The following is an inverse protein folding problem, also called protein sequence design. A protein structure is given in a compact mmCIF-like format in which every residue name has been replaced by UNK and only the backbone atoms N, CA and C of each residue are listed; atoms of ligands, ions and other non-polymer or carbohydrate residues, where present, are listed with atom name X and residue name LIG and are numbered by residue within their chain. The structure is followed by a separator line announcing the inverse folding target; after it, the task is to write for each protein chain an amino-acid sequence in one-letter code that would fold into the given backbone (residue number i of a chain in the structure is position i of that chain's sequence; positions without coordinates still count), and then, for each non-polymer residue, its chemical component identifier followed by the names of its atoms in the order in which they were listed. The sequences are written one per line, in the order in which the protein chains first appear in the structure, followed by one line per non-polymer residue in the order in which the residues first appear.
data_IF_665365997739
#
_entry.id   IF_665365997739
#
_cell.length_a   1.000
_cell.length_b   1.000
_cell.length_c   1.000
_cell.angle_alpha   90.00
_cell.angle_beta   90.00
_cell.angle_gamma   90.00
#
_symmetry.space_group_name_H-M   'P 1'
#
loop_
_entity.id
_entity.type
_entity.pdbx_description
1 polymer ?
#
# COMPACT_ATOMS: atom_id res chain seq x y z
N UNK A 1 18.01 -9.79 -1.24
CA UNK A 1 18.39 -8.50 -1.34
C UNK A 1 17.96 -7.82 -0.17
N UNK A 2 19.16 -6.62 0.11
CA UNK A 2 18.69 -6.17 0.95
C UNK A 2 17.81 -4.91 1.18
N UNK A 3 17.56 -5.06 2.73
CA UNK A 3 16.14 -3.88 2.58
C UNK A 3 16.23 -2.54 2.42
N UNK A 4 15.08 -1.48 1.53
CA UNK A 4 15.85 -0.53 1.21
C UNK A 4 14.27 0.22 1.68
N UNK A 5 14.50 1.17 2.17
CA UNK A 5 13.42 2.49 1.89
C UNK A 5 13.37 3.48 0.91
N UNK A 6 12.11 3.68 0.47
CA UNK A 6 11.71 4.47 -0.43
C UNK A 6 10.88 5.94 -0.02
N UNK A 7 10.90 6.77 -0.76
CA UNK A 7 10.57 7.65 -0.88
C UNK A 7 9.54 8.37 -1.86
N UNK A 8 8.20 8.66 -1.74
CA UNK A 8 7.45 9.01 -3.08
C UNK A 8 6.17 9.52 -2.77
N UNK A 9 6.54 10.69 -3.73
CA UNK A 9 5.05 11.77 -3.64
C UNK A 9 4.15 11.07 -4.78
N UNK A 10 2.90 11.17 -4.05
CA UNK A 10 1.68 10.78 -5.08
C UNK A 10 0.40 12.04 -4.85
N UNK A 11 0.43 12.76 -6.17
CA UNK A 11 -0.71 13.27 -6.45
C UNK A 11 -2.52 12.41 -6.63
N UNK A 12 -2.71 12.44 -6.03
CA UNK A 12 -4.52 11.95 -6.25
C UNK A 12 -5.12 12.83 -7.02
N UNK A 13 -5.64 12.55 -8.61
CA UNK A 13 -6.20 12.83 -9.23
C UNK A 13 -7.02 13.27 -8.82
N UNK A 14 -7.91 14.08 -10.09
CA UNK A 14 -9.49 14.51 -9.23
C UNK A 14 -10.46 13.24 -9.85
N UNK A 15 -10.27 12.72 -10.88
CA UNK A 15 -11.23 11.83 -11.14
C UNK A 15 -10.87 10.29 -10.11
N UNK A 16 -9.86 10.54 -9.46
CA UNK A 16 -9.83 9.18 -8.50
C UNK A 16 -10.72 9.60 -6.62
N UNK A 17 -10.58 11.27 -6.86
CA UNK A 17 -11.61 11.67 -5.51
C UNK A 17 -13.01 11.36 -6.04
N UNK A 18 -13.39 11.43 -7.44
CA UNK A 18 -15.01 11.98 -7.70
C UNK A 18 -15.39 9.92 -7.62
N UNK A 19 -14.12 9.03 -7.89
CA UNK A 19 -14.38 7.27 -7.58
C UNK A 19 -14.96 7.67 -6.34
N UNK A 20 -13.93 7.84 -5.70
CA UNK A 20 -14.35 7.56 -3.85
C UNK A 20 -15.53 8.25 -3.27
N UNK A 21 -15.32 9.48 -3.75
CA UNK A 21 -16.94 10.20 -3.28
C UNK A 21 -18.08 9.26 -3.48
N UNK A 22 -18.21 8.86 -4.80
CA UNK A 22 -19.21 7.72 -5.63
C UNK A 22 -19.29 6.56 -4.33
N UNK A 23 -18.51 6.58 -4.11
CA UNK A 23 -18.22 4.60 -3.97
C UNK A 23 -18.66 4.50 -2.47
N UNK A 24 -18.69 6.19 -1.54
CA UNK A 24 -19.69 5.98 -0.04
C UNK A 24 -20.68 7.25 -0.36
N UNK A 25 -21.83 7.43 -1.21
CA UNK A 25 -22.61 8.30 -1.58
C UNK A 25 -23.74 7.28 -2.32
N UNK A 26 -23.24 6.15 -3.05
CA UNK A 26 -23.83 5.30 -4.28
C UNK A 26 -23.61 3.82 -3.59
N UNK A 27 -24.76 2.93 -3.35
CA UNK A 27 -24.68 2.20 -3.55
C UNK A 27 -23.91 1.43 -5.53
N UNK A 28 -23.66 0.03 -4.74
CA UNK A 28 -23.26 -0.73 -5.96
C UNK A 28 -24.42 -1.39 -6.77
N UNK A 29 -24.34 -1.23 -7.75
CA UNK A 29 -25.49 -1.26 -9.09
C UNK A 29 -25.46 -3.03 -8.92
N UNK A 30 -24.45 -4.13 -8.69
CA UNK A 30 -24.82 -5.45 -8.71
C UNK A 30 -25.50 -5.77 -7.19
N UNK A 31 -25.15 -4.73 -6.11
CA UNK A 31 -25.72 -5.33 -4.69
C UNK A 31 -26.57 -4.21 -4.36
N UNK A 32 -27.82 -3.92 -4.59
CA UNK A 32 -28.12 -2.37 -4.75
C UNK A 32 -28.88 -2.93 -2.75
N UNK A 33 -29.28 -3.80 -2.52
CA UNK A 33 -29.69 -4.41 -1.06
C UNK A 33 -28.58 -3.49 -0.41
N UNK A 34 -27.43 -3.78 -0.57
CA UNK A 34 -25.97 -3.93 0.63
C UNK A 34 -26.02 -2.03 0.89
N UNK A 35 -25.79 -1.34 1.79
CA UNK A 35 -25.33 -0.34 2.16
C UNK A 35 -24.44 0.30 1.46
N UNK A 36 -24.17 1.67 0.88
CA UNK A 36 -23.15 2.18 0.41
C UNK A 36 -22.04 1.98 1.49
N UNK A 37 -20.76 2.21 1.06
CA UNK A 37 -19.67 2.30 2.31
C UNK A 37 -19.71 3.55 3.05
N UNK A 38 -19.29 2.96 4.23
CA UNK A 38 -18.92 3.92 4.66
C UNK A 38 -17.36 4.77 5.18
N UNK A 39 -16.76 4.36 4.31
CA UNK A 39 -15.36 4.82 3.99
C UNK A 39 -15.18 4.26 2.23
N UNK A 40 -14.31 5.67 2.01
CA UNK A 40 -13.29 5.28 0.75
C UNK A 40 -11.90 4.71 1.12
N UNK A 41 -11.55 4.01 0.06
CA UNK A 41 -10.03 3.89 0.06
C UNK A 41 -9.04 4.29 -0.80
N UNK A 42 -7.70 4.70 -0.58
CA UNK A 42 -6.63 5.04 -1.33
C UNK A 42 -5.47 3.43 -1.04
N UNK A 43 -5.43 2.27 -1.75
CA UNK A 43 -4.36 1.78 -1.74
C UNK A 43 -2.86 1.82 -2.47
N UNK A 44 -1.70 1.64 -1.64
CA UNK A 44 -0.53 2.34 -2.65
C UNK A 44 0.02 1.41 -2.10
N UNK A 45 0.86 0.55 -3.57
CA UNK A 45 1.63 -0.81 -3.74
C UNK A 45 2.65 -0.26 -3.93
N UNK A 46 3.82 -0.70 -3.09
CA UNK A 46 5.17 -0.72 -3.55
C UNK A 46 6.52 -1.83 -4.05
N UNK A 47 6.70 -2.10 -4.89
CA UNK A 47 7.77 -2.63 -5.79
C UNK A 47 8.91 -3.01 -5.51
N UNK A 48 9.69 -3.89 -5.82
CA UNK A 48 11.50 -3.91 -5.89
C UNK A 48 11.40 -2.89 -7.25
N UNK A 49 12.60 -2.19 -6.42
CA UNK A 49 12.90 -1.25 -7.57
C UNK A 49 12.25 0.36 -7.51
N UNK A 50 11.22 0.60 -6.65
CA UNK A 50 10.64 1.72 -6.49
C UNK A 50 9.37 2.42 -7.00
N UNK A 51 8.79 1.05 -7.64
CA UNK A 51 7.68 1.50 -8.29
C UNK A 51 6.30 1.11 -7.20
N UNK A 52 5.81 3.12 -7.58
CA UNK A 52 4.72 2.96 -6.91
C UNK A 52 3.15 3.11 -7.74
N UNK A 53 2.25 1.95 -8.03
CA UNK A 53 1.17 1.47 -7.55
C UNK A 53 -0.11 2.25 -7.35
N UNK A 54 -0.70 2.96 -7.45
CA UNK A 54 -1.86 3.63 -6.90
C UNK A 54 -3.04 3.16 -7.27
N UNK A 55 -4.58 2.22 -6.43
CA UNK A 55 -5.67 2.07 -6.53
C UNK A 55 -6.76 3.17 -5.81
N UNK A 56 -7.82 2.99 -6.54
CA UNK A 56 -9.04 3.29 -5.41
C UNK A 56 -9.93 2.02 -5.74
N UNK A 57 -11.02 2.46 -4.53
CA UNK A 57 -12.02 1.47 -4.59
C UNK A 57 -13.51 2.15 -5.22
N UNK A 58 -13.95 1.47 -5.99
CA UNK A 58 -15.22 1.96 -6.61
C UNK A 58 -16.28 1.58 -5.46
N UNK A 59 -17.55 1.71 -6.13
CA UNK A 59 -18.69 1.73 -4.91
C UNK A 59 -19.46 0.32 -4.74
N UNK A 60 -18.73 -0.23 -5.71
CA UNK A 60 -18.63 -2.24 -5.64
C UNK A 60 -17.62 -2.51 -5.58
N UNK A 61 -16.18 -2.49 -4.54
CA UNK A 61 -15.36 -2.51 -4.43
C UNK A 61 -14.40 -3.04 -5.32
N UNK A 62 -14.63 -2.73 -6.90
CA UNK A 62 -13.57 -3.06 -7.60
C UNK A 62 -12.17 -2.13 -7.87
N UNK A 63 -10.89 -2.56 -7.75
CA UNK A 63 -9.78 -1.54 -7.72
C UNK A 63 -9.69 -0.91 -8.83
N UNK A 64 -9.63 0.37 -8.77
CA UNK A 64 -9.20 1.54 -10.51
C UNK A 64 -7.90 1.64 -10.00
N UNK A 65 -7.20 1.45 -10.91
CA UNK A 65 -5.71 2.05 -11.11
C UNK A 65 -5.75 3.30 -11.74
N UNK A 66 -5.51 4.15 -10.10
CA UNK A 66 -5.75 5.99 -10.66
C UNK A 66 -4.17 6.59 -10.91
N UNK A 67 -3.17 6.25 -10.16
CA UNK A 67 -1.67 6.94 -10.29
C UNK A 67 -0.63 5.96 -10.38
N UNK A 68 0.87 6.25 -11.43
CA UNK A 68 2.00 5.37 -10.83
C UNK A 68 2.67 6.35 -10.79
N UNK A 69 3.92 6.08 -9.62
CA UNK A 69 5.20 6.78 -10.13
C UNK A 69 6.12 6.09 -9.93
N UNK A 70 7.89 6.82 -9.65
CA UNK A 70 8.78 6.09 -9.25
C UNK A 70 9.38 6.72 -8.21
N UNK A 71 9.69 6.09 -7.14
CA UNK A 71 9.99 6.13 -6.00
C UNK A 71 11.57 6.43 -5.93
N UNK A 72 12.12 6.99 -4.79
CA UNK A 72 13.33 7.04 -4.72
C UNK A 72 13.86 6.79 -3.35
N UNK A 73 14.99 6.14 -3.43
CA UNK A 73 15.84 5.65 -2.42
C UNK A 73 15.82 6.54 -1.15
N UNK A 74 15.12 6.59 0.06
CA UNK A 74 15.46 7.47 1.13
C UNK A 74 17.05 7.36 2.04
N UNK A 75 17.46 8.30 1.65
CA UNK A 75 19.09 7.99 2.25
C UNK A 75 19.23 8.02 3.68
N UNK A 76 18.27 8.61 4.45
CA UNK A 76 18.38 8.08 5.97
C UNK A 76 17.71 6.78 6.26
N UNK A 77 17.27 5.95 5.50
CA UNK A 77 16.77 4.74 5.30
C UNK A 77 15.07 4.82 6.52
N UNK A 78 15.46 3.44 6.92
CA UNK A 78 14.20 3.83 7.77
C UNK A 78 13.93 4.91 8.53
N UNK A 79 12.10 4.59 9.46
CA UNK A 79 12.07 6.62 10.64
C UNK A 79 12.78 7.46 10.04
N UNK A 80 12.92 8.00 9.14
CA UNK A 80 13.55 9.00 8.83
C UNK A 80 14.96 9.22 9.27
N UNK A 81 16.01 8.08 9.49
CA UNK A 81 16.78 8.21 10.24
C UNK A 81 17.35 8.09 11.86
N UNK A 82 15.57 8.16 12.50
CA UNK A 82 15.49 8.48 14.03
C UNK A 82 16.47 6.48 14.47
N UNK A 83 16.48 5.47 13.48
CA UNK A 83 16.69 3.97 14.50
C UNK A 83 18.67 4.05 13.55
N UNK A 84 19.18 5.30 13.14
CA UNK A 84 20.25 5.39 12.60
C UNK A 84 20.55 4.41 11.33
N UNK A 85 19.68 4.29 10.54
CA UNK A 85 19.69 3.85 9.42
C UNK A 85 19.44 2.09 9.99
N UNK A 86 19.26 1.69 10.70
CA UNK A 86 18.98 0.44 11.02
C UNK A 86 17.36 -0.02 11.26
N UNK A 87 17.02 -0.99 10.56
CA UNK A 87 15.61 -1.89 10.66
C UNK A 87 15.35 -2.31 11.52
N UNK A 88 14.23 -2.49 12.28
CA UNK A 88 14.31 -3.22 13.25
C UNK A 88 14.28 -5.09 12.61
N UNK A 89 15.48 -5.74 13.59
CA UNK A 89 15.22 -7.16 13.32
C UNK A 89 14.66 -7.72 13.99
N UNK A 90 14.15 -8.89 13.44
CA UNK A 90 13.06 -9.90 13.90
C UNK A 90 13.47 -10.45 15.17
N UNK A 91 12.88 -10.26 16.54
CA UNK A 91 13.05 -11.66 17.94
C UNK A 91 13.63 -12.89 17.03
N UNK A 92 14.02 -14.07 17.74
CA UNK A 92 14.95 -14.89 17.25
C UNK A 92 12.97 -15.93 17.30
N UNK A 93 12.95 -15.79 18.25
CA UNK A 93 11.35 -16.63 18.26
C UNK A 93 10.32 -16.46 16.67
N UNK A 94 10.68 -15.41 16.39
CA UNK A 94 9.99 -15.28 15.19
C UNK A 94 10.53 -15.84 13.89
N UNK A 95 12.02 -15.72 13.77
CA UNK A 95 12.93 -15.65 12.83
C UNK A 95 12.81 -17.70 12.46
N UNK A 96 13.21 -18.11 13.80
CA UNK A 96 12.74 -19.99 13.92
C UNK A 96 11.55 -20.05 13.47
N UNK A 97 10.15 -19.30 13.62
CA UNK A 97 9.22 -20.02 13.18
C UNK A 97 9.21 -19.60 12.11
N UNK A 98 9.59 -18.86 11.15
CA UNK A 98 9.70 -19.01 9.83
C UNK A 98 10.62 -19.25 8.65
N UNK A 99 11.79 -19.94 9.72
CA UNK A 99 12.83 -21.07 9.09
C UNK A 99 12.32 -21.99 8.81
N UNK A 100 11.40 -22.94 10.12
CA UNK A 100 10.62 -23.62 10.43
C UNK A 100 9.19 -24.29 9.47
N UNK A 101 8.82 -23.63 9.20
CA UNK A 101 7.73 -23.21 8.06
C UNK A 101 7.26 -22.90 6.69
N UNK A 102 9.08 -22.30 6.65
CA UNK A 102 9.27 -21.81 5.33
C UNK A 102 8.26 -20.70 4.47
N UNK A 103 7.97 -19.56 5.48
CA UNK A 103 7.80 -18.72 5.09
C UNK A 103 8.43 -17.60 4.89
N UNK A 104 7.92 -17.33 3.39
CA UNK A 104 9.08 -16.37 2.72
C UNK A 104 8.85 -14.79 2.78
N UNK A 105 9.28 -14.82 4.13
CA UNK A 105 9.52 -13.18 4.89
C UNK A 105 10.32 -12.42 3.82
N UNK A 106 11.63 -12.66 3.15
CA UNK A 106 12.50 -11.64 2.97
C UNK A 106 12.16 -11.69 0.94
N UNK A 107 11.21 -12.19 0.83
CA UNK A 107 10.65 -12.17 -0.86
C UNK A 107 9.70 -11.34 -1.27
N UNK A 108 10.46 -10.14 -0.73
CA UNK A 108 8.89 -9.14 -1.39
C UNK A 108 9.57 -7.75 -1.37
#
# INVERSE_FOLDING_TARGET
MEPKTYRAWIDIPQGAREIMHTSTHQRCAQTPEKAARFTASVIVGLAPGGIVQVWVRDSCNNAIKVARAQADVEPLGPHLGKSGGNYYQQPEAYRRYIEKYGIPYGSW
#
